data_IF_096530272900
#
_entry.id   IF_096530272900
#
_cell.length_a   1.000
_cell.length_b   1.000
_cell.length_c   1.000
_cell.angle_alpha   90.00
_cell.angle_beta   90.00
_cell.angle_gamma   90.00
#
_symmetry.space_group_name_H-M   'P 1'
#
loop_
_entity.id
_entity.type
_entity.pdbx_description
1 polymer ?
#
# COMPACT_ATOMS: atom_id res chain seq x y z
N UNK A 1 -6.49 -36.97 45.17
CA UNK A 1 -6.76 -36.23 43.84
C UNK A 1 -5.32 -35.69 43.04
N UNK A 2 -4.96 -35.84 42.50
CA UNK A 2 -4.13 -34.98 41.99
C UNK A 2 -4.19 -33.88 41.03
N UNK A 3 -3.40 -32.86 41.59
CA UNK A 3 -4.03 -31.62 40.93
C UNK A 3 -3.63 -31.76 38.97
N UNK A 4 -4.14 -31.13 38.14
CA UNK A 4 -4.05 -30.90 37.17
C UNK A 4 -3.02 -30.13 36.74
N UNK A 5 -1.69 -30.35 36.14
CA UNK A 5 -0.88 -29.80 36.07
C UNK A 5 -0.79 -28.37 34.57
N UNK A 6 -0.96 -27.44 35.18
CA UNK A 6 -0.82 -25.99 34.82
C UNK A 6 0.27 -25.94 33.20
N UNK A 7 -0.18 -25.58 31.78
CA UNK A 7 0.31 -26.16 30.31
C UNK A 7 1.43 -25.08 31.03
N UNK A 8 2.91 -25.33 30.68
CA UNK A 8 3.72 -24.17 30.72
C UNK A 8 3.85 -23.36 29.24
N UNK A 9 3.39 -22.18 29.15
CA UNK A 9 3.02 -21.56 28.25
C UNK A 9 4.56 -20.94 28.06
N UNK A 10 5.59 -21.61 27.22
CA UNK A 10 6.89 -21.20 26.69
C UNK A 10 6.91 -19.69 26.12
N UNK A 11 7.02 -19.12 26.50
CA UNK A 11 7.32 -17.71 26.26
C UNK A 11 8.55 -17.56 25.41
N UNK A 12 8.35 -17.85 24.03
CA UNK A 12 9.42 -17.85 22.87
C UNK A 12 9.50 -16.36 23.43
N UNK A 13 10.73 -15.87 23.87
CA UNK A 13 11.47 -14.76 23.51
C UNK A 13 11.83 -14.94 21.99
N UNK A 14 11.56 -14.45 20.92
CA UNK A 14 11.98 -14.37 19.30
C UNK A 14 12.95 -13.85 19.40
N UNK A 15 13.98 -13.89 19.16
CA UNK A 15 15.29 -13.66 18.83
C UNK A 15 14.60 -13.54 17.19
N UNK A 16 15.30 -11.85 16.59
CA UNK A 16 14.90 -11.85 15.18
C UNK A 16 15.89 -12.71 14.49
N UNK A 17 15.51 -13.81 13.79
CA UNK A 17 16.13 -14.38 12.94
C UNK A 17 17.25 -13.49 11.96
N UNK A 18 18.00 -13.41 11.27
CA UNK A 18 19.33 -13.20 10.27
C UNK A 18 18.19 -12.64 8.94
N UNK A 19 17.07 -13.40 8.96
CA UNK A 19 16.33 -13.27 7.52
C UNK A 19 15.46 -12.25 7.81
N UNK A 20 14.89 -12.27 8.85
CA UNK A 20 13.91 -11.20 9.60
C UNK A 20 14.31 -9.99 9.96
N UNK A 21 15.93 -9.79 9.81
CA UNK A 21 16.86 -8.49 9.84
C UNK A 21 17.12 -8.06 8.24
N UNK A 22 17.30 -9.41 7.39
CA UNK A 22 17.19 -8.86 6.17
C UNK A 22 15.87 -8.20 5.56
N UNK A 23 14.75 -8.60 5.59
CA UNK A 23 13.75 -8.03 5.66
C UNK A 23 13.07 -6.52 6.27
N UNK A 24 13.60 -6.09 7.37
CA UNK A 24 13.46 -5.00 8.00
C UNK A 24 14.65 -3.90 7.49
N UNK A 25 15.72 -4.80 6.98
CA UNK A 25 16.93 -3.69 6.32
C UNK A 25 16.41 -3.25 4.65
N UNK A 26 15.57 -4.46 4.08
CA UNK A 26 15.09 -4.37 3.36
C UNK A 26 14.58 -3.22 3.17
N UNK A 27 13.07 -3.24 3.80
CA UNK A 27 12.24 -1.81 3.53
C UNK A 27 12.65 -0.42 4.31
N UNK A 28 13.74 -0.63 5.06
CA UNK A 28 14.16 0.50 5.58
C UNK A 28 15.11 0.98 4.19
N UNK A 29 15.92 0.35 3.76
CA UNK A 29 16.60 1.15 2.71
C UNK A 29 15.54 1.68 1.16
N UNK A 30 14.38 0.39 0.96
CA UNK A 30 13.54 1.10 0.43
C UNK A 30 12.81 2.41 0.85
N UNK A 31 12.02 2.86 2.00
CA UNK A 31 11.47 3.65 2.60
C UNK A 31 12.72 4.55 2.82
N UNK A 32 14.05 4.72 2.64
CA UNK A 32 15.27 5.96 3.04
C UNK A 32 15.03 6.35 1.55
N UNK A 33 15.49 5.52 0.35
CA UNK A 33 15.62 5.89 -0.77
C UNK A 33 14.53 6.50 -1.28
N UNK A 34 13.75 6.20 -1.14
CA UNK A 34 11.88 6.80 -1.72
C UNK A 34 11.70 7.62 -1.26
N UNK A 35 11.80 8.16 0.06
CA UNK A 35 11.31 9.66 0.88
C UNK A 35 12.38 10.44 0.64
N UNK A 36 13.98 10.03 0.49
CA UNK A 36 14.53 11.46 0.20
C UNK A 36 14.19 12.61 -0.85
N UNK A 37 13.47 12.01 -1.71
CA UNK A 37 13.16 13.30 -2.60
C UNK A 37 11.72 12.75 -3.10
N UNK A 38 10.95 12.89 -2.13
CA UNK A 38 9.21 12.49 -2.48
C UNK A 38 8.48 13.64 -2.82
N UNK A 39 8.98 15.26 -2.96
CA UNK A 39 8.25 15.72 -3.66
C UNK A 39 8.46 16.40 -5.00
N UNK A 40 9.77 15.42 -5.36
CA UNK A 40 11.00 15.76 -6.77
C UNK A 40 10.40 14.69 -7.91
N UNK A 41 10.74 14.98 -8.85
CA UNK A 41 9.86 16.35 -9.60
C UNK A 41 8.48 16.24 -8.99
N UNK A 42 7.60 17.35 -9.38
CA UNK A 42 5.94 17.32 -8.52
C UNK A 42 5.27 16.49 -9.23
N UNK A 43 4.04 16.67 -9.51
CA UNK A 43 2.95 15.78 -9.77
C UNK A 43 2.89 15.02 -11.06
N UNK A 44 3.10 13.80 -10.99
CA UNK A 44 3.32 13.17 -12.50
C UNK A 44 1.74 12.84 -13.60
N UNK A 45 1.78 12.83 -14.37
CA UNK A 45 0.51 12.70 -15.00
C UNK A 45 -0.09 11.13 -14.86
N UNK A 46 0.50 10.20 -14.72
CA UNK A 46 0.38 9.04 -14.10
C UNK A 46 -0.29 8.69 -12.93
N UNK A 47 -0.08 9.63 -11.82
CA UNK A 47 0.15 10.09 -10.47
C UNK A 47 -1.51 10.64 -10.28
N UNK A 48 -1.88 11.38 -11.67
CA UNK A 48 -2.83 12.55 -11.53
C UNK A 48 -4.10 11.92 -11.97
N UNK A 49 -4.46 10.69 -12.59
CA UNK A 49 -5.23 9.96 -13.25
C UNK A 49 -5.89 8.92 -12.01
N UNK A 50 -5.13 8.77 -10.62
CA UNK A 50 -5.94 7.83 -9.79
C UNK A 50 -6.35 9.27 -8.32
N UNK A 51 -5.54 10.47 -8.59
CA UNK A 51 -5.93 11.25 -7.39
C UNK A 51 -6.75 12.58 -7.81
N UNK A 52 -6.61 12.31 -8.90
CA UNK A 52 -8.03 13.83 -9.51
C UNK A 52 -9.37 13.13 -8.97
N UNK A 53 -9.95 12.13 -9.81
CA UNK A 53 -11.28 11.66 -9.08
C UNK A 53 -11.50 11.45 -7.60
N UNK A 54 -10.48 11.09 -7.03
CA UNK A 54 -10.02 10.19 -5.55
C UNK A 54 -10.26 12.00 -4.78
N UNK A 55 -9.43 13.31 -5.16
CA UNK A 55 -9.51 13.90 -4.46
C UNK A 55 -11.17 14.94 -4.65
N UNK A 56 -11.92 14.64 -6.09
CA UNK A 56 -13.31 15.12 -6.52
C UNK A 56 -13.58 14.12 -5.20
N UNK A 57 -13.16 13.33 -5.49
CA UNK A 57 -15.18 12.54 -4.37
C UNK A 57 -14.99 13.12 -2.68
N UNK A 58 -13.69 12.91 -2.54
CA UNK A 58 -13.30 14.02 -0.90
C UNK A 58 -13.80 14.90 -1.14
N UNK A 59 -14.34 15.99 -1.64
CA UNK A 59 -14.24 17.31 -1.78
C UNK A 59 -15.97 17.26 -1.99
N UNK A 60 -16.20 16.01 -2.41
CA UNK A 60 -17.71 16.01 -3.21
C UNK A 60 -18.08 16.51 -4.23
N UNK A 61 -16.95 16.80 -5.04
CA UNK A 61 -17.08 17.91 -6.53
C UNK A 61 -17.77 16.87 -7.71
N UNK A 62 -18.08 17.31 -8.63
CA UNK A 62 -18.64 16.35 -9.66
C UNK A 62 -17.53 15.89 -10.29
N UNK A 63 -17.38 14.26 -10.54
CA UNK A 63 -16.41 13.88 -11.35
C UNK A 63 -16.85 13.87 -12.56
N UNK A 64 -15.51 14.07 -13.65
CA UNK A 64 -15.79 14.30 -14.63
C UNK A 64 -16.01 12.58 -15.50
N UNK A 65 -16.61 11.63 -15.47
CA UNK A 65 -17.29 10.62 -16.13
C UNK A 65 -16.85 10.47 -17.84
N UNK A 66 -16.57 11.62 -18.34
CA UNK A 66 -16.53 11.55 -19.69
C UNK A 66 -15.64 10.36 -20.15
N UNK A 67 -14.73 10.55 -19.37
CA UNK A 67 -13.40 9.46 -19.90
C UNK A 67 -13.87 8.22 -19.76
N UNK A 68 -14.66 7.66 -19.23
CA UNK A 68 -15.33 6.67 -18.70
C UNK A 68 -16.68 6.11 -18.97
N UNK A 69 -17.08 6.95 -20.14
CA UNK A 69 -18.81 6.80 -20.96
C UNK A 69 -19.64 6.80 -19.80
N UNK A 70 -19.28 7.21 -18.71
CA UNK A 70 -20.33 7.49 -17.80
C UNK A 70 -20.70 6.21 -16.85
N UNK A 71 -20.04 5.17 -16.42
CA UNK A 71 -19.75 4.52 -15.26
C UNK A 71 -19.79 4.91 -14.46
N UNK A 72 -20.90 4.78 -13.62
CA UNK A 72 -20.26 5.10 -11.87
C UNK A 72 -21.64 4.58 -11.21
N UNK A 73 -21.14 3.88 -10.12
CA UNK A 73 -22.13 3.36 -9.12
C UNK A 73 -23.14 4.10 -8.10
N UNK A 74 -24.29 4.84 -7.87
CA UNK A 74 -24.50 5.42 -7.09
C UNK A 74 -24.64 4.97 -5.98
N UNK A 75 -24.29 5.28 -4.89
CA UNK A 75 -24.31 5.62 -3.08
C UNK A 75 -24.49 5.98 -2.49
N UNK A 76 -25.60 6.40 -1.76
CA UNK A 76 -25.72 7.75 -0.53
C UNK A 76 -25.63 8.77 -1.43
N UNK A 77 -26.28 9.42 -2.55
CA UNK A 77 -25.94 10.29 -3.43
C UNK A 77 -24.79 10.41 -3.83
N UNK A 78 -24.07 10.02 -3.86
CA UNK A 78 -22.37 9.94 -4.68
C UNK A 78 -22.09 9.61 -5.59
N UNK A 79 -21.85 9.54 -6.60
CA UNK A 79 -21.70 8.85 -7.55
C UNK A 79 -19.95 8.38 -7.74
N UNK A 80 -19.88 7.49 -7.49
CA UNK A 80 -18.53 5.99 -7.35
C UNK A 80 -17.89 5.72 -8.69
N UNK A 81 -16.53 6.16 -8.77
CA UNK A 81 -16.03 5.38 -9.98
C UNK A 81 -16.14 4.63 -9.98
N UNK A 82 -16.01 3.51 -11.13
CA UNK A 82 -16.41 1.78 -11.58
C UNK A 82 -14.79 1.64 -12.08
N UNK A 83 -14.67 2.94 -13.07
CA UNK A 83 -13.16 2.98 -13.58
C UNK A 83 -12.74 4.27 -13.66
N UNK A 84 -11.55 4.64 -14.06
CA UNK A 84 -10.81 5.26 -13.78
C UNK A 84 -10.13 6.39 -15.72
N UNK A 85 -10.41 4.76 -16.63
CA UNK A 85 -10.24 5.11 -17.75
C UNK A 85 -10.64 4.24 -18.40
N UNK A 86 -10.97 3.76 -19.99
CA UNK A 86 -11.57 2.30 -20.56
C UNK A 86 -10.92 1.12 -20.60
N UNK A 87 -9.91 1.15 -19.65
CA UNK A 87 -8.82 -0.06 -19.37
C UNK A 87 -8.33 0.65 -17.65
N UNK A 88 -8.69 1.09 -17.02
CA UNK A 88 -7.85 1.41 -16.11
C UNK A 88 -8.69 1.50 -14.93
N UNK A 89 -8.79 0.48 -13.84
CA UNK A 89 -9.94 0.05 -13.11
C UNK A 89 -9.44 1.52 -12.10
N UNK A 90 -10.08 1.43 -10.58
CA UNK A 90 -10.46 2.45 -9.56
C UNK A 90 -9.53 1.81 -8.35
N UNK A 91 -9.15 0.89 -8.78
CA UNK A 91 -8.11 0.74 -7.16
C UNK A 91 -7.05 1.68 -6.65
N UNK A 92 -6.67 2.33 -7.57
CA UNK A 92 -5.66 3.34 -7.06
C UNK A 92 -6.45 4.55 -6.42
N UNK A 93 -7.83 4.89 -7.15
CA UNK A 93 -8.42 5.92 -6.78
C UNK A 93 -8.81 5.89 -5.16
N UNK A 94 -9.06 4.58 -4.96
CA UNK A 94 -9.73 4.31 -3.53
C UNK A 94 -8.49 3.60 -2.68
N UNK A 95 -7.83 3.27 -3.22
CA UNK A 95 -6.23 3.59 -2.27
C UNK A 95 -5.65 4.21 -1.78
N UNK A 96 -5.74 5.47 -2.33
CA UNK A 96 -5.06 6.98 -1.87
C UNK A 96 -5.83 7.56 -1.01
N UNK A 97 -7.48 7.72 -1.23
CA UNK A 97 -8.58 8.14 -0.83
C UNK A 97 -8.10 8.56 1.23
N UNK A 98 -7.73 7.37 1.39
CA UNK A 98 -7.38 7.47 3.02
C UNK A 98 -6.26 8.24 3.63
N UNK A 99 -5.28 8.15 2.47
CA UNK A 99 -3.98 9.26 2.53
C UNK A 99 -4.57 10.58 2.48
N UNK A 100 -5.21 10.73 0.86
CA UNK A 100 -5.29 12.26 1.22
C UNK A 100 -6.63 12.70 2.19
N UNK A 101 -7.43 11.95 2.91
CA UNK A 101 -8.13 12.38 4.07
C UNK A 101 -7.39 12.64 5.14
N UNK A 102 -6.30 12.06 5.64
CA UNK A 102 -5.27 12.42 6.74
C UNK A 102 -4.41 13.08 6.65
N UNK A 103 -3.67 13.09 5.11
CA UNK A 103 -2.53 13.86 5.02
C UNK A 103 -2.82 14.97 4.02
N UNK A 104 -4.28 15.42 3.63
CA UNK A 104 -4.35 16.53 2.85
C UNK A 104 -3.98 16.45 1.33
N UNK A 105 -4.62 17.18 0.63
CA UNK A 105 -4.10 16.81 -0.91
C UNK A 105 -2.80 17.44 -1.45
N UNK A 106 -1.70 16.62 -1.37
CA UNK A 106 -0.52 16.99 -1.39
C UNK A 106 0.35 15.86 -2.11
N UNK A 107 1.67 16.02 -2.61
CA UNK A 107 2.53 15.06 -3.27
C UNK A 107 2.38 14.50 -2.40
N UNK A 108 3.03 14.51 -1.42
CA UNK A 108 3.59 13.50 0.17
C UNK A 108 2.49 12.38 0.35
N UNK A 109 1.03 12.89 0.56
CA UNK A 109 0.12 11.67 0.57
C UNK A 109 -0.48 10.87 -0.68
N UNK A 110 -0.24 11.45 -1.63
CA UNK A 110 -0.15 10.68 -2.94
C UNK A 110 0.56 9.50 -2.62
N UNK A 111 2.28 9.64 -2.64
CA UNK A 111 3.24 8.55 -3.04
C UNK A 111 3.62 7.82 -1.21
N UNK A 112 2.76 8.48 -0.45
CA UNK A 112 2.91 7.71 0.64
C UNK A 112 2.03 6.31 0.94
N UNK A 113 0.86 6.88 0.08
CA UNK A 113 0.10 5.46 -0.82
C UNK A 113 1.00 4.51 -1.38
N UNK A 114 2.05 5.45 -2.44
CA UNK A 114 2.73 3.96 -3.17
C UNK A 114 3.53 3.33 -2.16
N UNK A 115 4.71 4.03 -1.84
CA UNK A 115 5.32 3.48 -0.57
C UNK A 115 4.93 2.93 0.59
N UNK A 116 4.02 3.18 1.05
CA UNK A 116 3.26 1.79 2.10
C UNK A 116 2.75 0.06 1.24
N UNK A 117 2.33 0.64 0.27
CA UNK A 117 2.03 -0.65 -0.97
C UNK A 117 3.10 -1.20 -1.37
N UNK A 118 4.05 -0.74 -1.52
CA UNK A 118 5.59 -0.79 -1.98
C UNK A 118 6.25 -1.99 -0.63
N UNK A 119 5.95 -1.12 0.29
CA UNK A 119 6.45 -2.17 1.35
C UNK A 119 5.96 -3.17 1.96
N UNK A 120 4.78 -2.97 1.40
CA UNK A 120 3.60 -4.73 1.30
C UNK A 120 3.27 -5.38 0.86
N UNK A 121 4.17 -5.17 -0.46
CA UNK A 121 4.56 -5.55 -1.63
C UNK A 121 5.67 -6.56 -1.22
N UNK A 122 6.87 -5.72 -0.64
CA UNK A 122 8.44 -6.47 -0.09
C UNK A 122 7.85 -7.59 0.98
N UNK A 123 6.88 -7.82 1.92
CA UNK A 123 6.52 -8.55 3.12
C UNK A 123 5.62 -9.36 2.36
N UNK A 124 4.86 -9.24 1.20
CA UNK A 124 4.33 -10.39 1.03
C UNK A 124 5.16 -11.58 -0.49
N UNK A 125 6.52 -10.89 -0.82
CA UNK A 125 7.49 -11.60 -1.81
C UNK A 125 8.09 -11.89 -0.67
N UNK A 126 8.65 -11.32 0.43
CA UNK A 126 9.47 -12.38 1.46
C UNK A 126 8.75 -13.65 1.88
N UNK A 127 7.43 -13.52 2.47
CA UNK A 127 7.12 -14.47 3.15
C UNK A 127 5.85 -15.36 2.14
N UNK A 128 5.96 -15.10 0.83
CA UNK A 128 5.89 -15.94 -0.27
C UNK A 128 7.04 -16.67 -0.71
N UNK A 129 7.86 -16.33 -1.04
CA UNK A 129 9.29 -16.54 -1.59
C UNK A 129 9.86 -17.48 -0.36
N UNK A 130 10.06 -17.01 1.16
CA UNK A 130 10.15 -18.09 1.79
C UNK A 130 9.41 -19.47 1.82
N UNK A 131 8.55 -19.76 1.35
CA UNK A 131 7.53 -20.81 1.34
C UNK A 131 7.68 -21.53 0.36
N UNK A 132 7.63 -20.72 -0.74
CA UNK A 132 8.00 -21.88 -2.08
C UNK A 132 9.78 -22.36 -2.13
N UNK A 133 10.78 -21.50 -2.03
CA UNK A 133 12.52 -21.41 -2.40
C UNK A 133 13.19 -20.93 -0.79
N UNK A 134 12.88 -21.28 0.48
CA UNK A 134 13.01 -21.20 1.33
C UNK A 134 13.71 -19.68 1.82
N UNK A 135 13.94 -19.49 3.32
CA UNK A 135 14.04 -18.31 3.87
C UNK A 135 15.36 -17.43 2.87
N UNK A 136 16.40 -18.40 2.66
CA UNK A 136 17.66 -17.62 2.40
C UNK A 136 17.24 -16.97 1.43
N UNK A 137 16.90 -18.05 0.09
CA UNK A 137 16.49 -16.98 -1.30
C UNK A 137 15.66 -16.15 -1.01
N UNK A 138 14.59 -15.87 -0.10
CA UNK A 138 13.54 -15.05 0.23
C UNK A 138 14.26 -13.62 0.46
N UNK A 139 15.34 -14.30 1.53
CA UNK A 139 15.67 -12.92 2.20
C UNK A 139 16.94 -12.03 1.22
N UNK A 140 17.34 -12.82 -0.05
CA UNK A 140 18.24 -12.12 -1.14
C UNK A 140 17.21 -11.70 -1.78
N UNK A 141 16.32 -11.88 -2.28
CA UNK A 141 15.34 -11.72 -3.46
C UNK A 141 14.48 -10.05 -3.07
N UNK A 142 14.17 -9.74 -1.55
CA UNK A 142 13.57 -8.78 -1.20
C UNK A 142 15.06 -7.72 -0.99
N UNK A 143 16.22 -8.11 -1.13
CA UNK A 143 17.40 -7.18 -1.20
C UNK A 143 17.76 -6.68 -2.47
N UNK A 144 17.17 -7.28 -3.32
CA UNK A 144 17.82 -6.76 -4.58
C UNK A 144 16.42 -6.15 -5.31
#
# INVERSE_FOLDING_TARGET
MPQPAKPQLKTQNSKLKTQDIALLLACAIFAALTIYQLDLPGLYADEALDVVPAMQLLNQQPIDFGAVRGAYFPLGGLKLPVMNSDYQGVVGTYGVLPFLAVGGVNVYSIRLFTIVTGIIALMLAYYWGRTLLGANVAAIAVLL
#
